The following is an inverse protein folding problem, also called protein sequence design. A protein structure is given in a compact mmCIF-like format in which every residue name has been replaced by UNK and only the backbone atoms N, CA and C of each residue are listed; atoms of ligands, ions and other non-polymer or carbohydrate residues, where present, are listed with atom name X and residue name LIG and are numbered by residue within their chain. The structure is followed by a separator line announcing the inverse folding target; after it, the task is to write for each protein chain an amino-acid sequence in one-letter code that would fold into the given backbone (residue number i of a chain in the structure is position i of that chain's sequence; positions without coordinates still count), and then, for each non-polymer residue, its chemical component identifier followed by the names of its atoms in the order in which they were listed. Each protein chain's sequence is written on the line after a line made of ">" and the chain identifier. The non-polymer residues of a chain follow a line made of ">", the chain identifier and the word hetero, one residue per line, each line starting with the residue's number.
data_IF_264297182994
#
_entry.id   IF_264297182994
#
_cell.length_a   1.000
_cell.length_b   1.000
_cell.length_c   1.000
_cell.angle_alpha   90.00
_cell.angle_beta   90.00
_cell.angle_gamma   90.00
#
_symmetry.space_group_name_H-M   'P 1'
#
loop_
_entity.id
_entity.type
_entity.pdbx_description
1 polymer ?
#
# COMPACT_ATOMS: atom_id res chain seq x y z
N UNK A 1 -19.13 9.62 12.92
CA UNK A 1 -18.51 10.58 12.40
C UNK A 1 -19.67 11.25 12.93
N UNK A 2 -21.13 11.36 13.12
CA UNK A 2 -21.56 12.30 13.78
C UNK A 2 -21.70 12.44 14.87
N UNK A 3 -21.44 11.71 15.92
CA UNK A 3 -21.02 11.40 17.55
C UNK A 3 -20.05 11.91 17.70
N UNK A 4 -18.89 12.68 17.01
CA UNK A 4 -17.83 13.34 17.02
C UNK A 4 -17.24 14.79 16.81
N UNK A 5 -19.01 15.23 16.32
CA UNK A 5 -19.20 16.43 15.96
C UNK A 5 -18.08 16.52 14.10
N UNK A 6 -17.91 15.60 13.55
CA UNK A 6 -17.24 15.11 12.01
C UNK A 6 -18.20 14.94 10.89
N UNK A 7 -19.20 15.47 10.90
CA UNK A 7 -20.35 14.82 10.11
C UNK A 7 -20.30 15.64 8.58
N UNK A 8 -20.15 16.75 8.85
CA UNK A 8 -20.31 17.90 7.45
C UNK A 8 -19.13 17.24 6.91
N UNK A 9 -18.15 17.54 7.93
CA UNK A 9 -16.47 17.45 6.85
C UNK A 9 -16.56 16.14 6.42
N UNK A 10 -17.11 15.22 6.56
CA UNK A 10 -17.45 13.60 6.26
C UNK A 10 -18.48 13.83 4.54
N UNK A 11 -19.21 14.20 4.92
CA UNK A 11 -19.90 14.57 3.98
C UNK A 11 -19.73 15.05 2.87
N UNK A 12 -18.91 16.37 3.00
CA UNK A 12 -17.65 17.52 2.21
C UNK A 12 -16.61 16.07 1.37
N UNK A 13 -15.85 15.52 2.40
CA UNK A 13 -14.99 14.95 1.57
C UNK A 13 -15.41 13.58 0.75
N UNK A 14 -16.86 13.30 1.16
CA UNK A 14 -17.13 11.92 0.10
C UNK A 14 -17.65 12.77 -1.19
N UNK A 15 -18.23 14.05 -0.92
CA UNK A 15 -18.85 15.02 -1.93
C UNK A 15 -17.35 15.16 -3.06
N UNK A 16 -16.56 15.65 -2.56
CA UNK A 16 -15.01 15.96 -2.93
C UNK A 16 -14.58 14.69 -3.86
N UNK A 17 -14.65 13.80 -3.00
CA UNK A 17 -14.62 12.50 -4.10
C UNK A 17 -15.39 11.97 -5.31
N UNK A 18 -16.60 12.36 -5.31
CA UNK A 18 -17.35 12.03 -6.39
C UNK A 18 -16.68 13.12 -7.56
N UNK A 19 -16.80 14.35 -7.13
CA UNK A 19 -16.06 15.24 -7.99
C UNK A 19 -15.00 15.25 -8.45
N UNK A 20 -13.96 14.11 -8.15
CA UNK A 20 -12.77 13.70 -8.76
C UNK A 20 -12.95 13.01 -9.61
N UNK A 21 -13.89 11.89 -9.68
CA UNK A 21 -14.01 10.96 -10.55
C UNK A 21 -14.79 11.33 -11.58
N UNK A 22 -15.11 12.64 -12.29
CA UNK A 22 -16.18 13.13 -13.49
C UNK A 22 -14.97 14.23 -14.10
N UNK A 23 -13.74 14.50 -13.25
CA UNK A 23 -12.81 15.46 -13.83
C UNK A 23 -12.63 15.23 -14.91
N UNK A 24 -13.05 15.39 -16.48
CA UNK A 24 -12.43 14.64 -17.57
C UNK A 24 -10.96 15.00 -17.88
N UNK A 25 -9.58 15.78 -16.83
CA UNK A 25 -8.56 15.79 -16.84
C UNK A 25 -7.81 14.51 -17.42
N UNK A 26 -8.02 13.82 -17.89
CA UNK A 26 -6.74 12.25 -18.66
C UNK A 26 -6.39 11.78 -17.57
N UNK A 27 -6.61 11.52 -16.24
CA UNK A 27 -5.92 10.80 -15.53
C UNK A 27 -6.48 9.73 -15.20
N UNK A 28 -5.31 8.85 -14.34
CA UNK A 28 -5.45 6.98 -13.81
C UNK A 28 -6.88 6.88 -13.14
N UNK A 29 -6.77 7.83 -12.79
CA UNK A 29 -8.76 7.98 -11.44
C UNK A 29 -9.47 7.80 -12.40
N UNK A 30 -9.51 8.11 -13.38
CA UNK A 30 -10.90 8.64 -14.16
C UNK A 30 -11.67 6.69 -13.85
N UNK A 31 -12.77 6.77 -14.52
CA UNK A 31 -13.51 5.21 -14.66
C UNK A 31 -12.59 4.22 -15.44
N UNK A 32 -12.60 5.14 -16.71
CA UNK A 32 -11.89 3.83 -17.35
C UNK A 32 -10.45 3.83 -17.24
N UNK A 33 -9.70 3.99 -16.24
CA UNK A 33 -7.97 4.29 -16.20
C UNK A 33 -8.22 3.22 -15.27
N UNK A 34 -9.22 3.07 -13.82
CA UNK A 34 -9.36 2.65 -12.81
C UNK A 34 -9.13 0.76 -13.51
N UNK A 35 -10.39 0.73 -14.20
CA UNK A 35 -10.77 -0.12 -15.15
C UNK A 35 -9.90 -1.03 -15.34
N UNK A 36 -9.03 0.02 -16.49
CA UNK A 36 -7.96 -0.56 -17.07
C UNK A 36 -6.93 -1.34 -16.24
N UNK A 37 -6.38 -0.78 -14.97
CA UNK A 37 -5.77 -0.94 -14.04
C UNK A 37 -6.02 -2.86 -13.31
N UNK A 38 -7.61 -2.74 -12.79
CA UNK A 38 -8.27 -3.98 -12.22
C UNK A 38 -8.00 -4.99 -13.10
N UNK A 39 -8.41 -4.80 -14.81
CA UNK A 39 -8.45 -5.82 -15.75
C UNK A 39 -6.92 -6.13 -15.52
N UNK A 40 -5.79 -5.73 -15.63
CA UNK A 40 -4.46 -6.25 -16.02
C UNK A 40 -3.85 -6.82 -14.75
N UNK A 41 -3.86 -6.17 -13.65
CA UNK A 41 -4.06 -6.84 -12.40
C UNK A 41 -4.92 -8.40 -12.22
N UNK A 42 -6.31 -8.27 -12.66
CA UNK A 42 -6.71 -9.50 -12.66
C UNK A 42 -6.21 -10.93 -13.52
N UNK A 43 -5.92 -10.71 -14.72
CA UNK A 43 -4.93 -11.01 -15.52
C UNK A 43 -4.18 -11.86 -14.91
N UNK A 44 -3.23 -11.07 -14.12
CA UNK A 44 -1.44 -11.34 -13.29
C UNK A 44 -2.04 -12.31 -12.38
N UNK A 45 -3.69 -12.05 -11.44
CA UNK A 45 -3.38 -13.08 -10.42
C UNK A 45 -4.10 -14.50 -11.19
N UNK A 46 -4.70 -14.55 -12.33
CA UNK A 46 -5.30 -15.73 -13.10
C UNK A 46 -3.66 -16.42 -13.55
N UNK A 47 -3.15 -15.70 -14.15
CA UNK A 47 -1.65 -16.79 -14.40
C UNK A 47 -0.95 -16.43 -13.59
N UNK A 48 -0.34 -15.91 -12.49
CA UNK A 48 -0.15 -16.19 -11.30
C UNK A 48 -0.44 -17.84 -10.89
N UNK A 49 -1.77 -17.63 -10.61
CA UNK A 49 -2.39 -18.77 -9.73
C UNK A 49 -2.40 -20.13 -10.21
N UNK A 50 -2.64 -19.64 -11.95
CA UNK A 50 -2.46 -21.27 -13.16
C UNK A 50 -0.98 -21.86 -12.90
N UNK A 51 -0.24 -20.86 -12.31
CA UNK A 51 1.63 -21.41 -12.71
C UNK A 51 1.90 -22.21 -11.39
N UNK A 52 1.48 -21.47 -10.05
CA UNK A 52 1.65 -21.52 -9.20
C UNK A 52 1.15 -22.49 -8.47
N UNK A 53 0.00 -22.75 -8.65
CA UNK A 53 -0.75 -24.17 -8.04
C UNK A 53 -0.09 -25.34 -8.59
N UNK A 54 0.42 -25.67 -10.03
CA UNK A 54 0.53 -26.98 -10.36
C UNK A 54 2.34 -26.99 -10.07
N UNK A 55 2.80 -25.85 -9.61
CA UNK A 55 4.23 -26.12 -9.15
C UNK A 55 4.05 -26.71 -7.43
N UNK A 56 3.14 -26.37 -6.68
CA UNK A 56 2.56 -27.15 -5.46
C UNK A 56 2.50 -28.00 -5.15
N UNK A 57 2.05 -28.39 -6.54
CA UNK A 57 1.45 -30.08 -6.34
C UNK A 57 2.68 -30.90 -7.15
N UNK A 58 2.96 -30.35 -7.79
CA UNK A 58 4.54 -31.24 -8.16
C UNK A 58 5.79 -31.51 -7.71
N UNK A 59 6.04 -30.34 -6.96
CA UNK A 59 7.02 -30.64 -5.87
C UNK A 59 6.79 -31.84 -5.09
N UNK A 60 6.20 -31.79 -3.90
CA UNK A 60 5.80 -32.80 -3.09
C UNK A 60 6.03 -34.19 -4.27
N UNK A 61 5.96 -34.50 -5.43
CA UNK A 61 5.74 -35.68 -5.91
C UNK A 61 7.02 -35.88 -6.56
N UNK A 62 7.88 -34.82 -6.41
CA UNK A 62 9.33 -34.96 -7.23
C UNK A 62 9.88 -35.38 -5.70
N UNK A 63 9.65 -34.60 -4.58
CA UNK A 63 10.84 -34.48 -3.89
C UNK A 63 10.35 -36.21 -2.94
N UNK A 64 8.95 -36.77 -3.11
CA UNK A 64 9.38 -37.92 -2.59
C UNK A 64 9.42 -39.42 -3.48
N UNK A 65 10.50 -38.85 -4.36
CA UNK A 65 10.98 -40.01 -5.38
C UNK A 65 12.68 -40.29 -4.82
N UNK A 66 12.96 -39.16 -3.63
CA UNK A 66 14.07 -39.48 -2.77
C UNK A 66 14.31 -40.80 -1.94
N UNK A 67 14.84 -41.82 -2.19
CA UNK A 67 14.76 -42.83 -1.17
C UNK A 67 15.66 -42.47 0.48
N UNK A 68 16.78 -41.63 0.11
CA UNK A 68 17.51 -40.88 1.16
C UNK A 68 16.90 -39.74 1.40
N UNK A 69 16.57 -39.95 3.21
CA UNK A 69 15.86 -39.31 3.99
C UNK A 69 16.65 -38.45 4.09
N UNK A 70 17.88 -37.53 3.79
CA UNK A 70 19.28 -36.84 3.63
C UNK A 70 19.08 -35.67 2.36
N UNK A 71 18.88 -36.50 1.52
CA UNK A 71 18.58 -36.16 0.09
C UNK A 71 16.88 -35.28 0.07
N UNK A 72 16.05 -35.99 0.91
CA UNK A 72 14.85 -35.70 0.87
C UNK A 72 14.43 -34.26 1.47
N UNK A 73 15.27 -33.95 3.08
CA UNK A 73 15.33 -33.24 3.78
C UNK A 73 15.96 -31.73 3.06
N UNK A 74 17.04 -32.26 2.62
CA UNK A 74 17.65 -31.49 2.01
C UNK A 74 17.22 -30.64 0.92
N UNK A 75 16.31 -31.69 0.17
CA UNK A 75 15.66 -30.69 -0.80
C UNK A 75 14.80 -29.61 -0.86
N UNK A 76 13.98 -29.70 0.21
CA UNK A 76 12.57 -28.90 1.12
C UNK A 76 13.48 -27.84 1.41
N UNK A 77 14.46 -28.14 2.04
CA UNK A 77 15.31 -26.82 2.86
C UNK A 77 15.60 -25.81 1.55
N UNK A 78 16.43 -26.32 0.55
CA UNK A 78 17.15 -26.26 -0.06
C UNK A 78 16.10 -25.40 -1.48
N UNK A 79 14.86 -25.81 -1.55
CA UNK A 79 13.36 -25.19 -1.90
C UNK A 79 13.11 -24.21 -1.31
N UNK A 80 13.21 -23.98 -0.27
CA UNK A 80 12.21 -23.22 0.71
C UNK A 80 13.43 -21.86 0.72
N UNK A 81 14.82 -22.32 1.06
CA UNK A 81 15.47 -20.92 1.56
C UNK A 81 15.60 -20.62 -0.34
N UNK A 82 15.79 -21.57 -1.44
CA UNK A 82 15.89 -20.76 -2.64
C UNK A 82 14.71 -19.70 -3.05
N UNK A 83 13.57 -19.62 -3.20
CA UNK A 83 12.09 -18.57 -2.84
C UNK A 83 12.75 -17.97 -2.40
N UNK A 84 12.75 -18.40 -0.67
CA UNK A 84 12.67 -17.20 0.12
C UNK A 84 14.39 -16.10 -0.50
N UNK A 85 15.07 -17.10 -1.11
CA UNK A 85 16.13 -15.64 -1.19
C UNK A 85 15.62 -15.17 -2.13
N UNK A 86 15.37 -15.80 -3.35
CA UNK A 86 14.47 -15.04 -4.46
C UNK A 86 13.39 -14.25 -4.34
N UNK A 87 12.73 -13.98 -3.15
CA UNK A 87 11.79 -13.47 -2.79
C UNK A 87 12.44 -11.88 -1.76
N UNK A 88 13.44 -12.66 -1.16
CA UNK A 88 14.38 -11.44 -0.24
C UNK A 88 15.38 -10.34 -1.18
N UNK A 89 15.60 -10.70 -2.25
CA UNK A 89 16.63 -10.09 -3.03
C UNK A 89 15.81 -9.53 -4.37
N UNK A 90 14.45 -10.04 -4.20
CA UNK A 90 13.41 -9.14 -5.30
C UNK A 90 12.91 -7.64 -4.49
N UNK A 91 12.63 -8.19 -3.53
CA UNK A 91 11.74 -7.05 -2.36
C UNK A 91 13.15 -6.04 -2.19
N UNK A 92 14.34 -6.45 -1.91
CA UNK A 92 15.76 -5.52 -1.77
C UNK A 92 16.02 -4.39 -3.09
N UNK A 93 15.62 -4.70 -4.11
CA UNK A 93 15.66 -4.19 -5.35
C UNK A 93 14.46 -3.50 -6.15
N UNK A 94 13.06 -3.71 -5.36
CA UNK A 94 12.13 -3.66 -6.02
C UNK A 94 10.55 -3.52 -4.86
N UNK A 95 9.82 -2.09 -5.18
CA UNK A 95 8.89 -2.29 -4.35
C UNK A 95 7.91 -2.95 -4.72
N UNK A 96 7.58 -3.24 -6.23
CA UNK A 96 6.42 -4.38 -7.05
C UNK A 96 6.52 -5.82 -6.41
N UNK A 97 7.87 -6.42 -6.18
CA UNK A 97 7.58 -7.68 -5.57
C UNK A 97 6.41 -7.86 -4.15
N UNK A 98 6.26 -6.83 -3.23
CA UNK A 98 4.92 -6.91 -2.38
C UNK A 98 3.35 -7.19 -3.07
N UNK A 99 3.78 -6.14 -4.36
CA UNK A 99 2.29 -6.55 -4.87
C UNK A 99 2.08 -7.88 -5.42
N UNK A 100 3.46 -8.59 -6.11
CA UNK A 100 3.30 -9.95 -6.76
C UNK A 100 2.58 -11.17 -5.34
N UNK A 101 3.66 -10.82 -4.33
CA UNK A 101 2.81 -11.69 -3.23
C UNK A 101 1.29 -11.89 -2.77
N UNK A 102 0.61 -10.24 -3.09
CA UNK A 102 -0.45 -9.78 -2.78
C UNK A 102 -1.67 -10.99 -3.88
N UNK A 103 -0.58 -10.08 -5.19
CA UNK A 103 -1.83 -11.09 -6.45
C UNK A 103 -1.57 -12.18 -6.04
N UNK A 104 -0.65 -13.30 -5.78
CA UNK A 104 -0.84 -14.73 -5.84
C UNK A 104 -1.40 -14.60 -4.86
N UNK A 105 -1.09 -14.33 -3.52
CA UNK A 105 -2.07 -14.94 -2.26
C UNK A 105 -4.03 -14.47 -2.43
N UNK A 106 -3.92 -13.20 -3.27
CA UNK A 106 -5.87 -12.95 -3.79
C UNK A 106 -6.21 -13.73 -4.91
N UNK A 107 -5.17 -14.53 -5.58
CA UNK A 107 -5.72 -15.65 -6.54
C UNK A 107 -5.92 -16.90 -5.95
N UNK A 108 -5.14 -17.61 -5.22
CA UNK A 108 -5.69 -18.75 -4.16
C UNK A 108 -7.02 -18.49 -3.35
N UNK A 109 -6.67 -17.25 -2.39
CA UNK A 109 -8.25 -16.66 -2.05
C UNK A 109 -9.19 -16.77 -2.75
N UNK A 110 -9.47 -16.44 -3.86
CA UNK A 110 -10.69 -16.33 -4.99
C UNK A 110 -10.61 -17.75 -5.57
N UNK A 111 -9.84 -18.55 -5.83
CA UNK A 111 -9.86 -20.04 -6.22
C UNK A 111 -10.64 -20.70 -4.99
N UNK A 112 -9.98 -20.51 -3.58
CA UNK A 112 -11.00 -21.50 -2.58
C UNK A 112 -12.04 -20.91 -2.34
N UNK A 113 -12.80 -19.90 -2.23
CA UNK A 113 -13.92 -19.32 -2.35
C UNK A 113 -14.78 -19.51 -2.93
N UNK A 114 -14.21 -19.18 -4.35
CA UNK A 114 -15.16 -19.64 -5.20
C UNK A 114 -15.59 -21.79 -5.54
N UNK A 115 -14.74 -22.29 -5.30
CA UNK A 115 -14.44 -23.89 -4.95
C UNK A 115 -15.87 -24.02 -3.71
N UNK A 116 -16.10 -23.44 -2.59
CA UNK A 116 -16.65 -23.68 -1.35
C UNK A 116 -18.04 -23.10 -1.94
N UNK A 117 -17.96 -21.61 -2.88
CA UNK A 117 -19.37 -21.17 -2.95
C UNK A 117 -19.94 -22.70 -4.33
N UNK A 118 -19.16 -23.03 -5.47
CA UNK A 118 -19.65 -24.10 -6.32
C UNK A 118 -20.22 -25.09 -5.76
N UNK A 119 -19.34 -25.78 -4.65
CA UNK A 119 -18.97 -27.35 -3.97
C UNK A 119 -20.67 -27.18 -3.12
N UNK A 120 -21.61 -26.94 -3.58
CA UNK A 120 -23.00 -27.49 -2.98
C UNK A 120 -23.14 -28.75 -2.70
N UNK A 121 -22.53 -30.07 -2.54
CA UNK A 121 -22.70 -31.36 -1.26
C UNK A 121 -21.84 -31.33 -0.78
N UNK A 122 -20.39 -30.57 -0.59
CA UNK A 122 -19.82 -30.55 0.77
C UNK A 122 -20.03 -29.43 1.30
N UNK A 123 -20.32 -28.14 1.11
CA UNK A 123 -20.59 -26.72 1.87
C UNK A 123 -22.29 -26.56 2.64
N UNK A 124 -22.39 -26.02 3.42
CA UNK A 124 -23.45 -25.73 3.74
C UNK A 124 -23.84 -24.56 3.30
N UNK A 125 -25.05 -24.12 3.17
CA UNK A 125 -25.87 -22.73 2.40
C UNK A 125 -24.99 -21.53 3.91
N UNK A 126 -24.90 -21.57 4.40
CA UNK A 126 -24.66 -20.43 5.54
C UNK A 126 -23.31 -20.15 5.37
N UNK A 127 -21.96 -21.59 5.27
CA UNK A 127 -20.51 -21.11 4.75
C UNK A 127 -20.54 -20.91 3.13
N UNK A 128 -21.16 -20.98 2.27
CA UNK A 128 -21.44 -20.43 0.67
C UNK A 128 -21.39 -19.17 0.77
N UNK A 129 -23.08 -18.68 1.91
CA UNK A 129 -23.08 -16.87 1.67
C UNK A 129 -22.22 -16.80 1.85
N UNK A 130 -21.30 -17.25 3.58
CA UNK A 130 -20.25 -16.13 3.67
C UNK A 130 -18.75 -16.18 3.23
N UNK A 131 -18.90 -17.67 2.17
CA UNK A 131 -17.48 -17.22 0.96
C UNK A 131 -18.37 -16.30 0.10
N UNK A 132 -19.35 -16.64 -0.11
CA UNK A 132 -19.64 -15.16 -1.25
C UNK A 132 -19.39 -13.57 -0.55
N UNK A 133 -20.06 -13.22 0.34
CA UNK A 133 -19.86 -12.25 0.96
C UNK A 133 -18.33 -11.95 1.24
N UNK A 134 -17.40 -12.68 1.58
CA UNK A 134 -16.02 -12.47 1.96
C UNK A 134 -15.55 -12.37 0.05
N UNK A 135 -16.07 -12.77 -0.81
CA UNK A 135 -15.37 -12.45 -2.59
C UNK A 135 -15.75 -11.23 -2.62
N UNK A 136 -16.79 -10.38 -2.14
CA UNK A 136 -17.45 -9.00 -2.86
C UNK A 136 -16.66 -8.47 -1.78
N UNK A 137 -16.27 -8.56 -0.86
CA UNK A 137 -15.36 -7.64 0.11
C UNK A 137 -13.84 -7.64 -0.54
N UNK A 138 -13.18 -8.82 -1.27
CA UNK A 138 -12.22 -9.09 -1.17
C UNK A 138 -11.90 -8.08 -2.98
N UNK A 139 -12.87 -7.87 -3.73
CA UNK A 139 -13.29 -7.51 -5.08
C UNK A 139 -13.59 -6.06 -4.58
N UNK A 140 -14.85 -5.48 -3.34
CA UNK A 140 -14.76 -4.07 -3.73
C UNK A 140 -13.99 -3.31 -2.83
N UNK A 141 -12.94 -4.11 -1.82
CA UNK A 141 -12.54 -3.46 -0.95
C UNK A 141 -10.88 -2.59 -1.97
N UNK A 142 -10.27 -3.33 -2.66
CA UNK A 142 -9.69 -2.40 -3.43
C UNK A 142 -9.97 -1.23 -5.02
N UNK A 143 -11.25 -1.19 -4.98
CA UNK A 143 -12.31 -0.60 -5.95
C UNK A 143 -11.70 1.25 -5.71
N UNK A 144 -11.23 1.77 -6.81
CA UNK A 144 -11.29 3.36 -6.39
C UNK A 144 -9.60 4.02 -6.27
N UNK A 145 -8.68 3.05 -6.04
CA UNK A 145 -7.71 3.14 -5.86
C UNK A 145 -6.67 2.85 -7.54
N UNK A 146 -5.76 3.75 -7.62
CA UNK A 146 -4.93 3.70 -8.57
C UNK A 146 -3.84 2.39 -8.59
N UNK A 147 -3.53 2.07 -7.11
CA UNK A 147 -2.73 0.82 -6.70
C UNK A 147 -3.47 -0.38 -7.12
N UNK A 148 -4.62 -0.35 -7.17
CA UNK A 148 -5.51 -1.79 -8.17
C UNK A 148 -5.52 -3.05 -6.86
N UNK A 149 -5.51 -4.09 -7.76
CA UNK A 149 -5.36 -5.48 -6.41
C UNK A 149 -4.58 -5.16 -5.10
N UNK A 150 -3.44 -4.24 -5.48
CA UNK A 150 -2.82 -4.58 -4.05
C UNK A 150 -3.44 -3.79 -2.39
N UNK A 151 -4.46 -3.17 -2.46
CA UNK A 151 -5.07 -2.56 -1.77
C UNK A 151 -6.22 -4.04 -1.05
N UNK A 152 -6.29 -5.36 -1.54
CA UNK A 152 -7.36 -6.16 -1.05
C UNK A 152 -6.66 -6.81 -0.07
N UNK A 153 -5.69 -6.58 0.35
CA UNK A 153 -4.98 -6.91 1.45
C UNK A 153 -6.03 -6.31 3.02
N UNK A 154 -6.12 -5.17 2.60
CA UNK A 154 -7.68 -4.53 3.76
C UNK A 154 -8.62 -5.29 3.75
N UNK A 155 -9.08 -6.49 2.69
CA UNK A 155 -9.89 -7.19 2.71
C UNK A 155 -10.18 -8.72 3.07
N UNK A 156 -8.88 -8.90 3.23
CA UNK A 156 -8.57 -10.46 3.66
C UNK A 156 -8.83 -11.07 5.11
N UNK A 157 -9.02 -10.36 6.10
CA UNK A 157 -9.59 -10.52 7.50
C UNK A 157 -10.48 -11.76 6.86
N UNK A 158 -11.50 -12.06 6.36
CA UNK A 158 -12.45 -12.79 6.03
C UNK A 158 -11.92 -14.06 5.27
N UNK A 159 -12.01 -13.68 3.93
CA UNK A 159 -10.89 -14.74 3.17
C UNK A 159 -9.77 -16.05 3.97
N UNK A 160 -9.11 -15.19 4.76
CA UNK A 160 -7.68 -15.86 4.84
C UNK A 160 -8.37 -16.95 6.13
N UNK A 161 -8.98 -16.63 6.88
CA UNK A 161 -9.33 -17.78 7.78
C UNK A 161 -10.26 -18.67 7.34
N UNK A 162 -10.96 -18.91 5.76
CA UNK A 162 -11.55 -19.77 4.91
C UNK A 162 -10.82 -20.36 4.43
N UNK A 163 -9.62 -19.83 4.07
CA UNK A 163 -8.51 -20.30 2.86
C UNK A 163 -7.80 -21.37 4.02
N UNK A 164 -7.52 -21.03 5.14
CA UNK A 164 -6.66 -21.72 6.05
C UNK A 164 -7.76 -22.88 6.95
N UNK A 165 -8.87 -22.94 6.96
CA UNK A 165 -9.47 -23.85 7.07
C UNK A 165 -9.87 -24.63 5.88
N UNK A 166 -9.99 -24.45 5.05
CA UNK A 166 -10.27 -24.97 3.48
C UNK A 166 -8.66 -26.26 3.42
N UNK A 167 -7.42 -25.42 3.28
CA UNK A 167 -6.18 -25.94 3.38
C UNK A 167 -6.24 -27.08 4.25
N UNK A 168 -6.17 -26.90 5.60
CA UNK A 168 -6.31 -27.94 6.89
C UNK A 168 -7.55 -29.03 6.36
N UNK A 169 -8.31 -28.87 6.21
CA UNK A 169 -9.48 -30.49 5.90
C UNK A 169 -9.25 -30.61 4.39
N UNK A 170 -8.24 -30.17 3.55
CA UNK A 170 -7.93 -30.98 2.32
C UNK A 170 -7.67 -32.61 2.63
N UNK A 171 -8.12 -33.22 2.31
CA UNK A 171 -7.95 -34.93 2.25
C UNK A 171 -7.30 -35.32 1.22
N UNK A 172 -7.68 -35.05 0.17
CA UNK A 172 -7.36 -35.60 -1.14
C UNK A 172 -6.98 -34.27 -2.25
N UNK A 173 -6.41 -34.37 -2.87
CA UNK A 173 -6.07 -33.18 -4.49
C UNK A 173 -6.13 -34.30 -5.53
N UNK A 174 -6.77 -33.82 -6.63
CA UNK A 174 -7.25 -34.30 -7.94
C UNK A 174 -7.78 -33.16 -8.76
N UNK A 175 -6.90 -33.45 -9.57
CA UNK A 175 -6.71 -32.82 -10.69
C UNK A 175 -6.79 -33.53 -12.51
N UNK A 176 -7.76 -33.37 -12.95
CA UNK A 176 -8.12 -34.11 -14.62
C UNK A 176 -8.52 -32.95 -15.36
N UNK A 177 -8.00 -33.59 -16.75
CA UNK A 177 -8.37 -32.73 -17.72
C UNK A 177 -9.03 -34.18 -18.80
N UNK A 178 -10.22 -33.50 -18.58
CA UNK A 178 -11.07 -34.60 -19.72
C UNK A 178 -11.33 -34.40 -21.02
N UNK A 179 -10.66 -34.70 -21.77
CA UNK A 179 -10.86 -33.99 -23.18
C UNK A 179 -11.67 -35.21 -24.27
N UNK A 180 -12.78 -34.78 -24.31
CA UNK A 180 -13.42 -35.38 -25.61
C UNK A 180 -12.79 -35.04 -27.00
N UNK A 181 -12.43 -36.14 -27.72
CA UNK A 181 -12.43 -36.17 -29.08
C UNK A 181 -13.00 -37.67 -29.65
N UNK A 182 -13.59 -36.65 -30.66
CA UNK A 182 -15.20 -37.43 -31.52
C UNK A 182 -14.36 -39.52 -30.97
N UNK A 183 -13.66 -39.96 -31.04
CA UNK A 183 -12.94 -41.35 -31.08
C UNK A 183 -11.86 -41.59 -30.03
N UNK A 184 -11.35 -40.92 -28.92
CA UNK A 184 -10.62 -41.21 -28.04
C UNK A 184 -11.09 -40.41 -26.64
N UNK A 185 -11.34 -40.55 -25.69
CA UNK A 185 -11.48 -40.21 -24.06
C UNK A 185 -9.78 -40.45 -23.74
N UNK A 186 -9.52 -39.52 -23.98
CA UNK A 186 -8.05 -39.59 -22.93
C UNK A 186 -7.91 -38.85 -21.81
N UNK A 187 -8.07 -39.34 -20.31
CA UNK A 187 -7.91 -39.46 -19.28
C UNK A 187 -6.53 -39.24 -17.88
N UNK A 188 -5.99 -37.71 -18.23
CA UNK A 188 -5.47 -37.18 -17.58
C UNK A 188 -5.30 -37.04 -16.56
N UNK A 189 -5.24 -37.70 -15.26
CA UNK A 189 -5.53 -37.28 -13.94
C UNK A 189 -3.81 -37.73 -12.99
N UNK A 190 -4.05 -36.23 -12.19
CA UNK A 190 -3.02 -36.37 -11.10
C UNK A 190 -3.74 -36.44 -9.85
N UNK A 191 -3.27 -37.19 -9.21
CA UNK A 191 -3.52 -37.02 -7.72
C UNK A 191 -2.72 -37.28 -7.00
N UNK A 192 -2.83 -36.44 -5.86
CA UNK A 192 -1.78 -36.68 -4.45
C UNK A 192 -2.37 -37.49 -3.78
N UNK A 193 -1.12 -38.69 -3.12
CA UNK A 193 -2.00 -39.65 -2.10
C UNK A 193 -1.84 -38.72 -0.77
N UNK A 194 -2.44 -39.48 0.16
CA UNK A 194 -2.44 -38.85 1.42
C UNK A 194 -0.75 -38.31 2.16
N UNK A 195 -0.01 -39.10 2.22
CA UNK A 195 1.42 -38.51 2.38
C UNK A 195 1.74 -37.16 1.69
N UNK A 196 1.58 -37.02 0.38
CA UNK A 196 1.74 -36.12 -0.56
C UNK A 196 0.71 -34.52 -0.07
N UNK A 197 -0.33 -34.91 0.03
CA UNK A 197 -1.10 -33.89 0.48
C UNK A 197 -0.65 -33.49 1.56
N UNK A 198 -0.13 -34.21 2.49
CA UNK A 198 0.20 -33.79 4.40
C UNK A 198 1.66 -32.36 3.46
N UNK A 199 2.19 -33.31 2.72
CA UNK A 199 3.95 -32.97 2.86
C UNK A 199 3.56 -31.43 1.82
N UNK A 200 2.41 -31.39 1.02
CA UNK A 200 1.97 -29.97 0.44
C UNK A 200 1.55 -28.82 1.27
N UNK A 201 0.70 -29.47 1.94
CA UNK A 201 0.43 -28.71 3.52
C UNK A 201 1.59 -27.72 4.17
N UNK A 202 2.10 -28.97 4.39
CA UNK A 202 3.27 -28.32 5.39
C UNK A 202 4.19 -27.33 4.57
N UNK A 203 4.83 -27.74 3.41
CA UNK A 203 5.51 -26.76 2.45
C UNK A 203 4.92 -25.38 2.51
N UNK A 204 3.40 -25.24 2.05
CA UNK A 204 2.40 -24.25 1.58
C UNK A 204 2.63 -23.62 3.16
N UNK A 205 2.12 -24.16 4.22
CA UNK A 205 2.26 -23.13 5.43
C UNK A 205 3.70 -22.85 6.20
N UNK A 206 4.71 -23.23 5.67
CA UNK A 206 5.74 -23.27 5.87
C UNK A 206 6.36 -22.18 5.14
N UNK A 207 6.06 -21.93 3.50
CA UNK A 207 6.50 -20.82 2.48
C UNK A 207 5.86 -19.77 3.46
N UNK A 208 4.22 -19.66 3.07
CA UNK A 208 3.69 -18.53 3.21
C UNK A 208 4.31 -17.76 4.72
N UNK A 209 4.23 -18.95 5.98
CA UNK A 209 4.86 -18.49 7.01
C UNK A 209 6.28 -17.47 6.81
N UNK A 210 6.91 -18.06 6.41
CA UNK A 210 8.05 -17.09 5.76
C UNK A 210 8.30 -16.44 5.03
N UNK A 211 7.05 -16.39 4.20
CA UNK A 211 6.84 -15.16 3.22
C UNK A 211 6.18 -13.69 3.60
N UNK A 212 5.45 -14.31 5.13
CA UNK A 212 4.82 -13.29 5.54
C UNK A 212 5.54 -12.95 6.61
N UNK A 213 6.31 -13.51 7.22
CA UNK A 213 7.05 -12.71 8.05
C UNK A 213 8.56 -12.08 7.29
N UNK A 214 9.06 -12.63 6.18
CA UNK A 214 9.92 -11.74 5.54
C UNK A 214 9.33 -10.59 4.91
N UNK A 215 8.46 -10.29 4.59
CA UNK A 215 7.61 -8.92 3.86
C UNK A 215 6.84 -7.64 5.41
N UNK A 216 6.45 -8.54 6.44
CA UNK A 216 6.11 -7.61 7.49
C UNK A 216 7.26 -7.11 7.99
N UNK A 217 8.52 -7.87 7.83
CA UNK A 217 10.00 -7.54 8.30
C UNK A 217 10.07 -6.29 7.46
N UNK A 218 9.99 -6.41 6.41
CA UNK A 218 10.47 -5.38 5.05
C UNK A 218 10.07 -4.32 4.83
N UNK A 219 8.72 -4.68 4.85
CA UNK A 219 7.86 -3.97 4.48
C UNK A 219 7.50 -2.78 5.54
N UNK A 220 8.57 -1.35 5.18
CA UNK A 220 7.80 -0.37 6.19
C UNK A 220 7.28 0.67 5.59
N UNK A 221 6.44 1.30 5.85
CA UNK A 221 5.57 2.31 4.69
C UNK A 221 6.44 3.51 4.26
N UNK A 222 6.81 3.47 3.51
CA UNK A 222 7.42 4.71 2.72
C UNK A 222 8.96 5.29 3.73
N UNK A 223 8.70 4.16 4.10
CA UNK A 223 9.75 4.11 5.08
C UNK A 223 11.50 3.33 4.99
N UNK A 224 12.73 3.30 5.19
CA UNK A 224 13.77 2.11 4.97
C UNK A 224 13.15 0.80 5.15
N UNK A 225 13.56 -0.25 3.97
CA UNK A 225 13.85 -1.28 3.74
C UNK A 225 14.54 -1.65 4.73
N UNK A 226 15.43 -1.78 4.98
CA UNK A 226 16.34 -1.94 6.23
C UNK A 226 16.10 -1.60 7.70
N UNK A 227 14.60 -2.26 8.03
CA UNK A 227 14.58 -2.74 9.35
C UNK A 227 15.83 -1.92 10.68
N UNK A 228 16.92 -2.56 10.29
CA UNK A 228 18.23 -2.06 11.40
C UNK A 228 18.73 -0.87 11.22
N UNK A 229 18.68 0.19 10.21
CA UNK A 229 18.98 1.29 10.70
C UNK A 229 17.61 2.08 11.30
N UNK A 230 16.55 1.99 11.34
CA UNK A 230 15.57 2.30 12.04
C UNK A 230 15.57 2.47 13.75
N UNK A 231 16.53 2.78 13.70
CA UNK A 231 17.12 2.77 15.24
C UNK A 231 16.47 4.11 16.22
N UNK A 232 16.33 5.50 15.28
CA UNK A 232 16.04 6.73 15.78
C UNK A 232 14.86 7.45 15.89
N UNK A 233 14.63 7.99 16.68
CA UNK A 233 13.25 8.75 16.57
C UNK A 233 13.68 10.35 16.67
N UNK A 234 12.16 11.11 16.12
CA UNK A 234 12.03 12.46 16.67
C UNK A 234 11.76 12.51 17.99
N UNK A 235 12.41 13.74 18.61
CA UNK A 235 12.27 14.24 19.88
C UNK A 235 10.50 15.12 19.76
N UNK A 236 9.57 14.50 19.44
CA UNK A 236 8.24 14.97 19.51
C UNK A 236 7.58 13.79 20.64
N UNK A 237 6.44 13.87 21.30
CA UNK A 237 5.24 13.16 22.59
C UNK A 237 4.64 12.60 21.80
N UNK A 238 4.16 12.88 20.39
CA UNK A 238 3.48 12.53 19.61
C UNK A 238 4.13 10.95 18.92
N UNK A 239 5.59 11.10 18.33
CA UNK A 239 5.96 9.87 17.75
C UNK A 239 6.94 8.87 18.99
N UNK A 240 6.47 9.33 20.22
CA UNK A 240 7.12 8.33 20.98
C UNK A 240 6.50 6.92 20.72
N UNK A 241 7.62 6.03 20.42
CA UNK A 241 8.14 4.38 20.15
C UNK A 241 8.16 4.40 18.59
N UNK A 242 8.12 5.37 17.47
CA UNK A 242 8.19 5.69 16.16
C UNK A 242 10.15 5.59 16.24
N UNK A 243 10.32 4.91 15.32
CA UNK A 243 11.44 4.81 14.85
C UNK A 243 12.05 4.76 13.37
N UNK A 244 13.19 5.23 12.69
CA UNK A 244 13.53 5.00 11.57
C UNK A 244 14.79 5.93 11.50
N UNK A 245 15.30 5.87 10.12
CA UNK A 245 16.65 6.25 10.29
C UNK A 245 17.29 7.50 11.25
N UNK A 246 18.39 7.58 10.83
CA UNK A 246 19.28 8.37 11.38
C UNK A 246 18.87 10.12 10.41
N UNK A 247 19.45 9.85 9.34
CA UNK A 247 19.20 10.87 8.21
C UNK A 247 17.93 11.43 8.53
N UNK A 248 16.81 10.66 8.56
CA UNK A 248 15.36 11.12 8.45
C UNK A 248 14.96 11.35 9.36
N UNK A 249 15.30 10.92 10.82
CA UNK A 249 15.17 11.71 11.88
C UNK A 249 15.54 13.09 12.17
N UNK A 250 16.98 12.90 11.99
CA UNK A 250 17.89 14.59 11.61
C UNK A 250 17.21 15.60 10.90
N UNK A 251 16.27 15.43 9.57
CA UNK A 251 16.03 16.43 8.66
C UNK A 251 14.91 16.63 9.30
N UNK A 252 14.02 15.82 9.79
CA UNK A 252 12.43 15.93 10.50
C UNK A 252 12.63 16.79 11.65
N UNK A 253 13.53 16.63 12.73
CA UNK A 253 14.27 17.45 13.35
C UNK A 253 14.48 18.53 13.54
N UNK A 254 15.09 18.91 12.54
CA UNK A 254 15.57 20.34 12.38
C UNK A 254 14.59 21.31 11.74
N UNK A 255 13.50 20.46 10.88
CA UNK A 255 12.44 20.93 10.82
C UNK A 255 11.36 21.17 11.98
N UNK A 256 11.09 20.48 12.62
CA UNK A 256 9.96 20.98 14.09
C UNK A 256 11.24 21.72 15.07
N UNK A 257 12.16 22.32 14.53
CA UNK A 257 12.96 22.82 16.17
C UNK A 257 12.81 24.08 15.39
N UNK A 258 12.96 24.20 14.36
CA UNK A 258 13.23 25.69 13.61
C UNK A 258 11.56 26.10 13.25
N UNK A 259 10.40 25.20 12.82
CA UNK A 259 9.41 25.20 12.84
C UNK A 259 8.47 26.44 14.13
N UNK A 260 9.37 26.07 15.39
CA UNK A 260 8.54 26.75 16.64
C UNK A 260 8.77 27.98 16.60
N UNK A 261 9.69 28.86 15.53
CA UNK A 261 9.96 30.13 15.46
C UNK A 261 9.08 31.04 14.32
N UNK A 262 7.83 30.49 13.92
CA UNK A 262 7.15 30.43 12.99
C UNK A 262 6.28 30.44 12.67
N UNK A 263 5.37 29.27 13.34
CA UNK A 263 4.47 28.99 13.83
C UNK A 263 3.71 28.31 15.36
N UNK A 264 2.81 28.27 15.36
CA UNK A 264 1.91 27.71 16.83
C UNK A 264 0.86 26.87 16.73
N UNK A 265 1.09 26.35 17.41
CA UNK A 265 -0.90 25.12 17.67
C UNK A 265 -1.37 26.44 17.40
N UNK A 266 -2.76 25.17 16.54
CA UNK A 266 -3.94 25.90 15.73
C UNK A 266 -3.11 27.48 14.95
N UNK A 267 -2.38 27.48 14.62
CA UNK A 267 -2.32 28.14 13.14
C UNK A 267 -1.94 27.89 11.66
N UNK A 268 -2.61 28.63 10.72
CA UNK A 268 -2.60 28.14 9.10
C UNK A 268 -1.10 27.55 8.50
N UNK A 269 -0.81 26.52 8.31
CA UNK A 269 0.32 25.97 7.33
C UNK A 269 -0.02 25.51 6.44
N UNK A 270 0.95 25.88 5.07
CA UNK A 270 0.58 25.39 4.38
C UNK A 270 1.80 24.60 3.54
N UNK A 271 1.50 23.30 3.73
CA UNK A 271 2.17 22.22 3.56
C UNK A 271 2.48 21.76 1.63
N UNK A 272 2.93 22.04 1.19
CA UNK A 272 3.49 21.44 -0.54
C UNK A 272 4.22 20.76 -0.25
N UNK A 273 3.14 19.61 -1.03
CA UNK A 273 3.51 17.72 -0.89
C UNK A 273 2.94 17.02 0.33
N UNK A 274 3.35 15.87 -0.42
CA UNK A 274 2.63 14.63 1.11
C UNK A 274 3.68 14.95 2.24
N UNK A 275 3.06 15.94 3.17
CA UNK A 275 3.60 15.88 4.84
C UNK A 275 2.60 16.06 5.90
N UNK A 276 1.58 15.74 5.31
CA UNK A 276 0.41 15.94 6.41
C UNK A 276 1.07 15.50 7.82
N UNK A 277 1.65 14.43 8.18
CA UNK A 277 1.99 14.19 9.42
C UNK A 277 2.33 15.50 10.15
N UNK A 278 3.16 16.30 9.59
CA UNK A 278 3.77 17.91 10.07
C UNK A 278 2.95 18.68 10.75
N UNK A 279 1.13 18.51 10.23
CA UNK A 279 0.39 19.51 10.95
C UNK A 279 -0.29 18.39 11.97
N UNK A 280 0.32 17.70 12.48
CA UNK A 280 -0.19 16.59 13.75
C UNK A 280 0.52 16.50 14.63
N UNK A 281 1.91 17.31 13.77
CA UNK A 281 3.17 17.31 14.75
C UNK A 281 3.34 18.35 15.90
N UNK A 282 2.43 19.06 14.80
CA UNK A 282 2.91 20.96 14.89
C UNK A 282 1.51 21.28 15.38
N UNK A 283 0.74 20.71 15.75
CA UNK A 283 -0.99 20.50 15.79
C UNK A 283 -1.02 22.19 14.94
N UNK A 284 -0.48 22.72 14.03
CA UNK A 284 -1.08 23.29 12.52
C UNK A 284 -2.55 22.94 11.87
N UNK A 285 -3.20 24.08 11.30
CA UNK A 285 -4.28 23.79 10.80
C UNK A 285 -3.77 24.01 9.25
N UNK A 286 -4.03 22.94 8.20
CA UNK A 286 -4.16 23.07 6.71
C UNK A 286 -4.32 24.45 6.24
N UNK A 287 -3.86 24.68 5.34
CA UNK A 287 -4.28 26.31 4.79
C UNK A 287 -5.42 26.13 3.78
N UNK A 288 -5.27 25.05 3.42
CA UNK A 288 -6.04 24.39 2.14
C UNK A 288 -7.45 23.52 2.99
N UNK A 289 -8.60 22.99 2.69
CA UNK A 289 -9.30 22.78 3.03
C UNK A 289 -9.02 21.14 2.83
N UNK A 290 -7.93 20.31 2.90
CA UNK A 290 -7.33 19.31 2.50
C UNK A 290 -5.71 19.61 3.45
N UNK A 291 -5.55 18.13 4.04
CA UNK A 291 -3.80 18.09 4.28
C UNK A 291 -2.63 17.46 3.50
N UNK A 292 -3.55 17.29 1.93
CA UNK A 292 -2.66 16.66 0.68
C UNK A 292 -3.02 17.69 -0.30
N UNK A 293 -2.42 19.14 -0.17
CA UNK A 293 -2.99 19.85 -1.55
C UNK A 293 -2.37 19.29 -2.80
N UNK A 294 -1.16 18.28 -2.98
CA UNK A 294 -1.57 17.09 -4.23
C UNK A 294 -2.26 16.44 -5.01
N UNK A 295 -3.42 16.37 -3.84
CA UNK A 295 -4.75 15.86 -4.41
C UNK A 295 -5.78 17.19 -5.15
N UNK A 296 -5.63 17.68 -4.86
CA UNK A 296 -6.21 19.05 -5.94
C UNK A 296 -5.38 18.80 -7.17
N UNK A 297 -6.35 19.17 -8.37
CA UNK A 297 -5.73 19.04 -9.75
C UNK A 297 -5.97 20.51 -9.70
N UNK A 298 -4.91 21.16 -10.65
CA UNK A 298 -4.77 22.99 -10.93
C UNK A 298 -5.98 23.26 -10.85
N UNK A 299 -6.83 23.50 -11.64
CA UNK A 299 -7.95 24.67 -11.37
C UNK A 299 -9.02 24.17 -10.12
N UNK A 300 -9.14 23.08 -9.23
CA UNK A 300 -9.70 22.78 -8.29
C UNK A 300 -8.47 23.68 -6.83
N UNK A 301 -7.43 23.14 -7.05
CA UNK A 301 -6.13 24.25 -6.53
C UNK A 301 -6.53 25.75 -6.39
N UNK A 302 -6.22 26.20 -7.45
CA UNK A 302 -6.49 27.66 -7.83
C UNK A 302 -7.40 27.87 -6.86
N UNK A 303 -8.85 27.60 -7.08
CA UNK A 303 -10.26 27.69 -6.44
C UNK A 303 -10.10 27.87 -5.36
N UNK A 304 -9.44 26.74 -4.54
CA UNK A 304 -9.25 26.39 -2.81
C UNK A 304 -8.08 27.58 -2.68
N UNK A 305 -7.05 27.59 -2.99
CA UNK A 305 -6.35 28.74 -2.76
C UNK A 305 -6.70 30.03 -2.88
N UNK A 306 -7.80 30.81 -3.26
CA UNK A 306 -8.82 31.88 -4.00
C UNK A 306 -9.31 32.00 -2.38
N UNK A 307 -10.33 30.60 -2.64
CA UNK A 307 -11.42 30.51 -1.37
C UNK A 307 -10.53 30.54 0.21
N UNK A 308 -9.60 29.92 0.30
CA UNK A 308 -8.75 30.16 1.45
C UNK A 308 -8.06 31.65 1.54
N UNK A 309 -7.84 32.69 0.65
CA UNK A 309 -7.42 33.91 0.79
C UNK A 309 -8.55 34.55 1.15
N UNK A 310 -9.57 34.17 0.79
CA UNK A 310 -11.00 35.50 0.97
C UNK A 310 -11.46 34.82 2.45
N UNK A 311 -11.32 33.44 3.04
CA UNK A 311 -11.69 33.16 4.47
C UNK A 311 -11.32 32.90 5.77
N UNK A 312 -9.86 33.30 4.92
CA UNK A 312 -8.61 33.38 6.42
C UNK A 312 -7.84 34.42 6.96
N UNK A 313 -7.60 34.65 7.97
CA UNK A 313 -7.74 36.02 8.09
C UNK A 313 -5.88 36.14 7.90
N UNK A 314 -4.95 35.48 7.75
CA UNK A 314 -3.96 35.69 7.08
C UNK A 314 -3.17 35.21 6.22
N UNK A 315 -2.27 35.10 5.73
CA UNK A 315 -1.29 34.01 5.10
C UNK A 315 -0.34 33.09 5.72
N UNK A 316 -0.36 31.83 5.04
CA UNK A 316 0.22 31.12 6.11
C UNK A 316 1.98 30.40 6.00
N UNK A 317 2.41 30.05 6.71
CA UNK A 317 3.87 29.84 6.49
C UNK A 317 3.48 28.63 5.61
N UNK A 318 4.31 28.71 4.61
CA UNK A 318 4.64 27.53 3.68
C UNK A 318 6.05 26.72 3.64
N UNK A 319 5.40 25.44 3.84
CA UNK A 319 6.79 24.46 4.04
C UNK A 319 6.57 23.64 2.57
N UNK A 320 8.11 23.62 1.97
CA UNK A 320 8.14 22.96 0.73
C UNK A 320 9.24 21.50 0.82
N UNK A 321 9.43 20.90 0.13
CA UNK A 321 10.38 19.78 0.13
C UNK A 321 11.28 19.72 -1.80
N UNK A 322 12.38 19.57 -1.55
CA UNK A 322 13.46 19.64 -2.10
C UNK A 322 13.62 18.38 -2.78
N UNK A 323 12.91 16.79 -2.32
CA UNK A 323 12.72 15.66 -2.70
C UNK A 323 11.42 15.10 -2.94
N UNK A 324 11.45 13.81 -3.09
CA UNK A 324 10.19 12.93 -3.34
C UNK A 324 10.09 12.17 -1.77
N UNK A 325 8.92 12.43 -0.96
CA UNK A 325 9.06 11.86 0.48
C UNK A 325 8.53 10.48 -0.09
N UNK A 326 8.04 9.85 -1.45
CA UNK A 326 7.24 8.59 -1.37
C UNK A 326 8.40 7.39 -1.65
N UNK A 327 9.62 7.53 -2.18
CA UNK A 327 11.20 7.00 -2.50
C UNK A 327 11.35 5.99 -0.90
N UNK A 328 11.93 4.59 -0.56
CA UNK A 328 11.98 4.48 0.56
C UNK A 328 13.60 4.96 1.37
N UNK A 329 14.22 5.64 -0.25
CA UNK A 329 15.56 6.08 0.27
C UNK A 329 15.81 7.34 0.64
N UNK A 330 15.17 8.54 0.55
CA UNK A 330 15.04 9.74 1.44
C UNK A 330 14.99 9.51 2.93
N UNK A 331 15.90 10.81 3.41
CA UNK A 331 16.62 11.27 2.01
C UNK A 331 18.08 11.12 1.42
N UNK A 332 18.47 10.04 1.71
CA UNK A 332 19.19 10.50 0.85
C UNK A 332 19.39 9.67 -0.67
N UNK A 333 18.47 9.87 -1.61
CA UNK A 333 18.36 9.57 -2.76
C UNK A 333 18.63 10.75 -3.12
N UNK A 334 18.83 11.06 -4.99
CA UNK A 334 19.66 11.82 -5.54
C UNK A 334 18.18 12.97 -6.29
N UNK A 335 17.22 12.58 -5.99
CA UNK A 335 15.91 13.42 -6.83
C UNK A 335 16.37 14.81 -6.00
N UNK A 336 16.37 16.20 -6.79
CA UNK A 336 16.34 17.41 -6.45
C UNK A 336 14.52 17.12 -7.30
N UNK A 337 13.31 17.75 -6.42
CA UNK A 337 12.25 18.11 -7.04
C UNK A 337 11.85 19.55 -6.20
N UNK A 338 11.43 20.33 -7.46
CA UNK A 338 11.22 21.30 -7.47
C UNK A 338 9.45 21.43 -7.27
N UNK A 339 8.84 22.99 -7.01
CA UNK A 339 8.05 23.31 -6.98
C UNK A 339 7.22 23.10 -8.38
N UNK A 340 6.25 22.64 -9.39
CA UNK A 340 6.65 23.10 -10.52
C UNK A 340 4.66 23.47 -11.06
N UNK A 341 3.75 23.15 -9.65
CA UNK A 341 2.59 23.63 -9.77
C UNK A 341 2.46 24.92 -9.98
N UNK A 342 2.21 25.32 -11.22
CA UNK A 342 1.74 27.20 -11.11
C UNK A 342 0.86 27.54 -10.86
N UNK A 343 0.21 27.74 -10.02
CA UNK A 343 -0.85 28.12 -8.98
C UNK A 343 0.03 28.10 -7.70
N UNK A 344 0.73 27.35 -7.59
CA UNK A 344 1.74 27.70 -6.39
C UNK A 344 3.00 28.87 -6.49
N UNK A 345 3.56 28.47 -7.38
CA UNK A 345 4.35 29.42 -7.98
C UNK A 345 3.67 30.77 -8.12
N UNK A 346 2.69 30.95 -8.83
CA UNK A 346 1.79 32.02 -8.75
C UNK A 346 1.38 32.76 -6.82
N UNK A 347 0.97 32.14 -6.36
CA UNK A 347 0.94 32.44 -4.87
C UNK A 347 1.52 32.56 -4.71
N UNK A 348 2.74 32.00 -4.49
CA UNK A 348 4.22 32.44 -3.73
C UNK A 348 4.74 33.80 -3.83
N UNK A 349 4.18 33.92 -5.64
CA UNK A 349 5.02 35.15 -6.03
C UNK A 349 4.16 36.54 -5.45
N UNK A 350 3.33 36.18 -6.21
CA UNK A 350 2.45 37.32 -5.43
C UNK A 350 1.68 37.82 -4.61
N UNK A 351 2.55 37.01 -3.37
CA UNK A 351 2.16 37.19 -2.06
C UNK A 351 3.34 37.66 -1.56
N UNK A 352 4.75 37.48 -2.57
CA UNK A 352 6.19 38.05 -1.99
C UNK A 352 6.53 37.04 -0.92
N UNK A 353 6.40 35.57 -1.32
CA UNK A 353 7.00 35.07 -0.10
C UNK A 353 8.95 35.05 -0.19
N UNK A 354 9.12 34.84 1.28
CA UNK A 354 10.67 34.39 1.18
C UNK A 354 11.12 33.64 1.73
N UNK A 355 12.31 32.59 1.59
CA UNK A 355 12.96 31.53 2.00
C UNK A 355 13.70 32.39 3.10
N UNK A 356 13.75 31.47 4.56
CA UNK A 356 13.89 32.27 5.86
C UNK A 356 14.78 31.03 6.09
N UNK A 357 14.35 29.94 5.95
CA UNK A 357 15.29 28.94 6.12
C UNK A 357 15.32 27.56 5.47
N UNK A 358 16.27 26.78 5.16
CA UNK A 358 16.27 25.20 4.46
C UNK A 358 17.23 24.37 5.07
N UNK A 359 16.71 23.27 5.14
CA UNK A 359 18.16 22.19 5.60
C UNK A 359 17.55 20.80 4.07
N UNK A 360 18.56 20.14 3.95
CA UNK A 360 18.56 19.20 2.89
C UNK A 360 17.60 18.82 2.57
N UNK A 361 16.53 19.00 2.84
CA UNK A 361 15.13 18.46 2.49
C UNK A 361 14.09 18.95 2.53
N UNK A 362 13.89 20.22 3.34
CA UNK A 362 12.90 20.95 3.71
C UNK A 362 13.25 22.21 3.22
N UNK A 363 12.27 23.30 2.74
CA UNK A 363 12.12 24.83 2.79
C UNK A 363 11.42 25.60 3.88
N UNK A 364 11.41 26.56 4.51
CA UNK A 364 10.41 27.34 4.97
C UNK A 364 10.24 28.60 4.39
N UNK A 365 9.17 29.00 4.01
CA UNK A 365 8.96 30.63 3.41
C UNK A 365 7.95 31.09 4.38
N UNK A 366 8.08 32.65 4.40
CA UNK A 366 7.28 33.73 5.29
C UNK A 366 6.69 34.61 4.20
N UNK A 367 5.10 35.03 3.83
CA UNK A 367 4.89 36.48 3.54
C UNK A 367 5.91 37.30 4.11
N UNK A 368 5.48 38.38 3.14
CA UNK A 368 6.23 39.70 3.69
C UNK A 368 5.73 40.38 5.34
N UNK A 369 4.63 40.06 5.24
CA UNK A 369 3.82 40.76 6.47
C UNK A 369 4.40 39.78 7.70
N UNK A 370 4.38 38.99 7.61
CA UNK A 370 4.93 37.83 8.69
C UNK A 370 6.22 38.19 8.85
N UNK A 371 7.61 38.85 8.12
CA UNK A 371 8.66 38.76 8.58
C UNK A 371 9.04 39.98 9.51
N UNK A 372 8.03 41.20 9.43
CA UNK A 372 7.97 42.19 10.41
C UNK A 372 7.56 41.99 11.69
N UNK A 373 7.09 41.09 11.91
CA UNK A 373 6.74 40.51 13.27
C UNK A 373 7.68 39.42 13.74
N UNK A 374 8.20 38.87 13.39
CA UNK A 374 9.49 37.48 13.94
C UNK A 374 10.90 38.45 14.34
N UNK A 375 10.65 39.55 13.26
CA UNK A 375 11.94 40.21 13.86
C UNK A 375 12.20 41.30 14.98
N UNK A 376 10.77 41.11 15.83
CA UNK A 376 10.63 41.95 16.92
C UNK A 376 10.29 41.22 18.60
N UNK A 377 10.49 39.99 18.24
CA UNK A 377 10.52 38.87 18.98
C UNK A 377 12.50 38.87 19.36
#
# INVERSE_FOLDING_TARGET
>A
MKLVGHYDFFIDAVKTLFSLTVDKSGDRYNVKGLISIYYLDYLKVIGFTVVTIPIIIIIPKLLMRFNNRYLYYSSIILFIISISAIFALALSRYYDITRFLILLVVGILYLILLLYIINAEKSTKELRLICFIALLILIITPMGSTVGLRNAIYGMWIPVPIAFMYILNLKKITIGIETTNDSFLNHSKISLNHSETRLTKKIFFALLTILLILSSFMYTYRDNYNRFLMRYSIKNTRLKGIFTTKERAKVVQELLDEMKYYVKENDYLLMYDEMSMIYFLTKTRPYLYNSQPTLYRTEKLKEMLNKSIREKPYLPVIVSVKTRLWDFDWPNGNYVKKITDKNIIDFIENNKYSLVWENDIFEILLPQDKKTHTALR
#
